data_IF_837806556815
#
_entry.id   IF_837806556815
#
_cell.length_a   1.000
_cell.length_b   1.000
_cell.length_c   1.000
_cell.angle_alpha   90.00
_cell.angle_beta   90.00
_cell.angle_gamma   90.00
#
_symmetry.space_group_name_H-M   'P 1'
#
loop_
_entity.id
_entity.type
_entity.pdbx_description
1 polymer ?
#
# COMPACT_ATOMS: atom_id res chain seq x y z
N UNK A 1 -29.66 14.80 -4.38
CA UNK A 1 -28.81 13.66 -4.02
C UNK A 1 -27.67 14.15 -3.99
N UNK A 2 -26.76 13.98 -2.80
CA UNK A 2 -25.21 14.82 -2.03
C UNK A 2 -24.31 14.20 -2.70
N UNK A 3 -23.88 15.17 -3.58
CA UNK A 3 -22.18 14.39 -4.16
C UNK A 3 -21.59 13.84 -3.04
N UNK A 4 -20.85 13.23 -3.06
CA UNK A 4 -19.57 12.59 -2.33
C UNK A 4 -18.77 11.49 -2.95
N UNK A 5 -17.97 12.22 -4.53
CA UNK A 5 -17.08 11.60 -4.71
C UNK A 5 -15.89 12.61 -4.42
N UNK A 6 -15.47 12.06 -3.02
CA UNK A 6 -14.00 12.34 -2.51
C UNK A 6 -13.62 10.38 -1.46
N UNK A 7 -13.60 9.54 -1.96
CA UNK A 7 -12.36 8.44 -1.35
C UNK A 7 -10.89 9.55 -1.63
N UNK A 8 -11.09 10.67 -0.88
CA UNK A 8 -9.58 10.89 -0.50
C UNK A 8 -8.85 9.74 0.80
N UNK A 9 -8.41 8.60 0.44
CA UNK A 9 -7.73 7.95 1.48
C UNK A 9 -6.81 8.48 2.21
N UNK A 10 -7.52 9.50 3.43
CA UNK A 10 -6.70 10.04 4.31
C UNK A 10 -5.87 9.09 4.95
N UNK A 11 -4.83 9.02 4.62
CA UNK A 11 -3.75 8.44 5.53
C UNK A 11 -3.39 8.88 6.73
N UNK A 12 -3.85 8.49 8.03
CA UNK A 12 -2.92 9.36 9.30
C UNK A 12 -2.02 8.85 9.44
N UNK A 13 -0.83 9.46 8.82
CA UNK A 13 0.64 9.96 9.34
C UNK A 13 0.86 9.10 10.71
N UNK A 14 0.04 9.44 11.87
CA UNK A 14 0.37 8.70 12.99
C UNK A 14 -0.20 7.00 13.17
N UNK A 15 -0.94 6.62 12.26
CA UNK A 15 -1.48 5.38 12.55
C UNK A 15 -0.87 4.78 11.54
N UNK A 16 -0.16 5.24 10.99
CA UNK A 16 0.53 4.63 9.80
C UNK A 16 1.88 4.38 10.62
N UNK A 17 2.69 5.26 11.28
CA UNK A 17 3.65 4.96 12.03
C UNK A 17 3.08 4.25 13.27
N UNK A 18 2.60 4.27 14.02
CA UNK A 18 1.87 3.19 15.22
C UNK A 18 2.28 1.70 14.65
N UNK A 19 1.37 1.82 13.22
CA UNK A 19 1.67 0.69 12.78
C UNK A 19 3.15 0.15 12.27
N UNK A 20 4.14 1.03 12.76
CA UNK A 20 5.37 0.66 11.77
C UNK A 20 5.41 0.77 10.18
N UNK A 21 4.76 1.52 9.25
CA UNK A 21 5.22 1.97 8.38
C UNK A 21 5.33 3.72 7.98
N UNK A 22 6.08 3.44 6.84
CA UNK A 22 5.81 5.47 6.51
C UNK A 22 4.74 5.41 5.74
N UNK A 23 4.55 6.88 5.39
CA UNK A 23 3.48 7.51 4.62
C UNK A 23 3.71 6.79 3.13
N UNK A 24 4.74 7.02 2.60
CA UNK A 24 4.87 6.17 1.25
C UNK A 24 4.74 4.22 0.79
N UNK A 25 5.18 3.76 2.69
CA UNK A 25 4.78 1.99 2.28
C UNK A 25 3.07 1.93 2.71
N UNK A 26 2.83 2.95 2.96
CA UNK A 26 1.01 2.63 3.15
C UNK A 26 0.48 3.06 1.83
N UNK A 27 0.87 4.58 1.30
CA UNK A 27 0.92 4.31 -0.48
C UNK A 27 0.63 3.17 -1.23
N UNK A 28 2.24 2.77 -1.10
CA UNK A 28 2.31 1.84 -1.83
C UNK A 28 1.30 0.22 -1.56
N UNK A 29 1.45 -0.12 -0.19
CA UNK A 29 0.45 -1.06 -0.09
C UNK A 29 -1.11 -0.60 -0.53
N UNK A 30 -1.70 0.39 -0.28
CA UNK A 30 -2.72 0.98 -0.82
C UNK A 30 -2.72 0.68 -2.54
N UNK A 31 -1.79 1.23 -3.23
CA UNK A 31 -1.90 1.00 -5.20
C UNK A 31 -2.02 0.22 -5.24
N UNK A 32 -1.23 -1.09 -4.34
CA UNK A 32 -0.90 -2.41 -4.76
C UNK A 32 -2.71 -2.82 -4.64
N UNK A 33 -3.27 -2.79 -3.98
CA UNK A 33 -4.59 -2.72 -3.97
C UNK A 33 -5.64 -2.13 -4.44
N UNK A 34 -5.24 -1.36 -4.95
CA UNK A 34 -6.35 -0.49 -6.42
C UNK A 34 -5.75 -0.72 -7.08
N UNK A 35 -4.49 -0.75 -7.99
CA UNK A 35 -4.34 -0.85 -8.74
C UNK A 35 -3.05 -2.10 -9.20
N UNK A 36 -3.13 -2.87 -9.65
CA UNK A 36 -2.18 -4.57 -9.37
C UNK A 36 -0.99 -4.34 -10.60
N UNK A 37 -1.07 -3.75 -11.43
CA UNK A 37 -0.45 -3.39 -13.00
C UNK A 37 1.24 -3.48 -12.60
N UNK A 38 2.40 -4.26 -12.77
CA UNK A 38 3.53 -4.21 -12.36
C UNK A 38 4.44 -2.88 -12.62
N UNK A 39 3.94 -2.52 -14.22
CA UNK A 39 4.73 -1.52 -14.55
C UNK A 39 4.42 -0.02 -13.90
N UNK A 40 3.40 0.09 -13.45
CA UNK A 40 2.74 1.80 -12.59
C UNK A 40 3.47 1.93 -11.39
N UNK A 41 3.17 0.17 -10.90
CA UNK A 41 3.66 0.40 -9.34
C UNK A 41 5.10 0.40 -8.93
N UNK A 42 6.24 -0.29 -10.01
CA UNK A 42 7.21 0.09 -9.86
C UNK A 42 7.86 1.69 -10.08
N UNK A 43 7.23 2.45 -11.50
CA UNK A 43 7.38 3.40 -12.14
C UNK A 43 6.99 4.74 -10.89
N UNK A 44 6.11 4.17 -10.21
CA UNK A 44 5.62 4.90 -8.80
C UNK A 44 6.84 5.28 -7.92
N UNK A 45 7.08 3.96 -7.39
CA UNK A 45 7.70 3.77 -6.26
C UNK A 45 8.80 3.12 -6.02
N UNK A 46 9.59 2.82 -7.00
CA UNK A 46 11.04 2.42 -6.95
C UNK A 46 11.25 1.21 -6.69
N UNK A 47 12.35 0.49 -7.10
CA UNK A 47 12.51 -0.52 -6.69
C UNK A 47 12.96 -0.94 -5.31
N UNK A 48 13.78 0.04 -4.44
CA UNK A 48 13.98 -0.19 -3.59
C UNK A 48 12.98 0.07 -2.15
N UNK A 49 11.92 0.68 -2.27
CA UNK A 49 10.14 0.41 -1.40
C UNK A 49 9.81 -0.72 -2.06
N UNK A 50 9.51 -1.26 -2.95
CA UNK A 50 9.33 -2.46 -3.09
C UNK A 50 10.13 -3.60 -2.74
N UNK A 51 10.93 -4.06 -2.82
CA UNK A 51 12.47 -5.23 -2.18
C UNK A 51 11.81 -4.80 -0.93
N UNK A 52 11.72 -3.52 0.32
CA UNK A 52 11.14 -3.75 1.40
C UNK A 52 10.48 -4.22 1.56
N UNK A 53 9.41 -3.82 1.03
CA UNK A 53 7.70 -4.54 1.65
C UNK A 53 7.66 -5.74 1.14
N UNK A 54 8.59 -6.39 0.16
CA UNK A 54 8.64 -7.83 -0.30
C UNK A 54 8.99 -8.08 0.68
N UNK A 55 10.40 -7.60 1.36
CA UNK A 55 11.47 -8.39 2.42
C UNK A 55 10.76 -8.29 3.64
N UNK A 56 9.48 -7.49 3.79
CA UNK A 56 8.82 -7.47 5.07
C UNK A 56 7.60 -8.16 4.65
N UNK A 57 7.11 -9.33 3.78
CA UNK A 57 6.06 -10.18 3.45
C UNK A 57 5.48 -9.29 3.43
N UNK A 58 4.72 -8.38 3.07
CA UNK A 58 4.04 -7.30 2.71
C UNK A 58 3.25 -7.66 1.46
N UNK A 59 4.03 -7.51 0.75
CA UNK A 59 3.92 -7.74 -0.88
C UNK A 59 4.07 -9.20 -1.51
N UNK A 60 4.15 -9.86 -2.20
CA UNK A 60 4.64 -10.76 -3.38
C UNK A 60 4.21 -10.71 -4.54
N UNK A 61 4.63 -11.12 -5.70
CA UNK A 61 4.66 -10.95 -7.33
C UNK A 61 4.40 -12.71 -7.17
N UNK A 62 2.87 -12.85 -8.12
CA UNK A 62 2.31 -13.86 -8.57
C UNK A 62 2.72 -14.26 -9.80
N UNK A 63 3.35 -13.38 -10.83
CA UNK A 63 3.69 -13.62 -11.95
C UNK A 63 3.25 -12.47 -12.99
N UNK A 64 2.30 -12.11 -12.51
CA UNK A 64 1.19 -10.88 -13.24
C UNK A 64 1.17 -9.45 -12.50
N UNK A 65 1.12 -10.06 -12.02
CA UNK A 65 0.40 -8.78 -10.79
C UNK A 65 1.48 -8.87 -9.13
N UNK A 66 1.34 -7.71 -9.18
CA UNK A 66 1.73 -7.69 -7.01
C UNK A 66 0.85 -7.30 -6.50
N UNK A 67 0.42 -8.32 -5.62
CA UNK A 67 -0.45 -8.80 -4.55
C UNK A 67 -0.23 -8.04 -3.34
N UNK A 68 -0.92 -8.00 -2.50
CA UNK A 68 -0.67 -7.69 -0.65
C UNK A 68 -0.85 -8.80 -0.42
N UNK A 69 0.00 -9.55 0.82
CA UNK A 69 -0.30 -10.26 1.88
C UNK A 69 -1.58 -10.25 2.45
N UNK A 70 -1.45 -11.05 3.75
CA UNK A 70 -2.63 -10.96 4.75
C UNK A 70 -2.19 -9.88 6.10
N UNK A 71 -0.70 -10.22 5.62
CA UNK A 71 0.46 -9.20 6.95
C UNK A 71 0.57 -7.74 6.36
N UNK A 72 0.54 -7.70 5.28
CA UNK A 72 0.34 -5.78 5.02
C UNK A 72 -1.13 -5.48 4.64
N UNK A 73 -2.13 -6.41 4.73
CA UNK A 73 -3.09 -5.64 4.43
C UNK A 73 -3.61 -5.45 5.97
N UNK A 74 -3.44 -6.66 6.99
CA UNK A 74 -3.07 -5.67 8.53
C UNK A 74 -2.35 -4.71 9.16
N UNK A 75 -0.84 -4.95 8.67
CA UNK A 75 -0.42 -3.08 8.84
C UNK A 75 -1.41 -1.93 8.00
N UNK A 76 -1.45 -2.07 6.97
CA UNK A 76 -2.41 -1.50 6.35
C UNK A 76 -3.29 -0.99 7.17
N UNK A 77 -4.78 -1.79 7.62
CA UNK A 77 -5.57 -1.54 8.32
C UNK A 77 -5.40 -0.57 9.14
N UNK A 78 -4.19 -0.74 9.95
CA UNK A 78 -3.80 -0.18 11.23
C UNK A 78 -4.08 1.36 10.68
N UNK A 79 -3.20 1.87 9.53
CA UNK A 79 -3.07 3.36 9.03
C UNK A 79 -4.71 3.63 9.08
N UNK A 80 -6.03 3.13 8.77
CA UNK A 80 -7.20 3.56 8.68
C UNK A 80 -8.38 3.70 9.60
N UNK A 81 -8.00 3.07 11.02
CA UNK A 81 -8.45 3.30 12.23
C UNK A 81 -7.94 4.28 13.25
#
# INVERSE_FOLDING_TARGET
MLTSTKHITLFKARHCREAGLSLPEAEALNYVLTHPTQEDFEKAYGYRLIAKLEKQEYIFFDGLCWNISEHGFKALERCFK
#
